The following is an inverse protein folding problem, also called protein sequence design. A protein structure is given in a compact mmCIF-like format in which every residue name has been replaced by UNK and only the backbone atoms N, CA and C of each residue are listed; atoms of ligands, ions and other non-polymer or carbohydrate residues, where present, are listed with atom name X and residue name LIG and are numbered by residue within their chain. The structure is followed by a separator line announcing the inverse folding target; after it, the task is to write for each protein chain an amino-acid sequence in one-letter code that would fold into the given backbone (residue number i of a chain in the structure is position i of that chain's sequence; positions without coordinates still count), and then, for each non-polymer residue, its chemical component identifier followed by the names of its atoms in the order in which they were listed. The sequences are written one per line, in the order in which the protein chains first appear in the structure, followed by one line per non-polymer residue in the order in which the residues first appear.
data_IF_368405863096
#
_entry.id   IF_368405863096
#
_cell.length_a   1.000
_cell.length_b   1.000
_cell.length_c   1.000
_cell.angle_alpha   90.00
_cell.angle_beta   90.00
_cell.angle_gamma   90.00
#
_symmetry.space_group_name_H-M   'P 1'
#
loop_
_entity.id
_entity.type
_entity.pdbx_description
1 polymer ?
#
# COMPACT_ATOMS: atom_id res chain seq x y z
N UNK A 1 1.76 -14.11 7.00
CA UNK A 1 0.66 -12.82 7.32
C UNK A 1 0.51 -12.47 6.26
N UNK A 2 -1.01 -12.52 5.97
CA UNK A 2 -1.11 -11.04 4.48
C UNK A 2 -1.58 -10.01 5.04
N UNK A 3 -0.64 -9.06 4.33
CA UNK A 3 -0.31 -7.49 4.59
C UNK A 3 -0.40 -7.13 3.43
N UNK A 4 -1.27 -6.60 2.93
CA UNK A 4 -1.09 -5.42 2.00
C UNK A 4 -0.13 -4.64 2.19
N UNK A 5 0.91 -4.05 1.73
CA UNK A 5 2.20 -3.40 1.64
C UNK A 5 1.93 -2.15 2.35
N UNK A 6 2.48 -2.15 3.84
CA UNK A 6 2.33 -1.29 4.83
C UNK A 6 2.80 -0.08 4.14
N UNK A 7 2.73 1.14 4.39
CA UNK A 7 2.87 2.24 4.58
C UNK A 7 4.15 2.31 5.23
N UNK A 8 5.62 2.36 4.80
CA UNK A 8 6.93 1.84 6.08
C UNK A 8 6.74 4.01 6.80
N UNK A 9 6.70 4.45 5.47
CA UNK A 9 6.30 5.92 6.18
C UNK A 9 5.50 6.65 5.83
N UNK A 10 4.25 6.83 6.35
CA UNK A 10 2.85 7.52 6.07
C UNK A 10 3.14 9.38 5.89
N UNK A 11 4.08 9.31 6.83
CA UNK A 11 4.27 10.81 6.72
C UNK A 11 5.25 11.53 5.26
N UNK A 12 6.21 10.20 4.80
CA UNK A 12 6.69 10.65 3.93
C UNK A 12 5.73 10.64 2.14
N UNK A 13 4.84 9.68 2.76
CA UNK A 13 3.95 9.53 1.72
C UNK A 13 3.14 10.81 1.89
N UNK A 14 3.04 11.21 2.67
CA UNK A 14 1.55 12.26 2.94
C UNK A 14 2.21 13.71 1.93
N UNK A 15 3.40 13.47 2.30
CA UNK A 15 4.75 14.94 2.24
C UNK A 15 4.77 14.75 0.40
N UNK A 16 5.15 13.77 -0.08
CA UNK A 16 5.32 13.69 -1.48
C UNK A 16 3.58 13.62 -2.17
N UNK A 17 2.58 13.19 -1.38
CA UNK A 17 1.47 13.35 -2.16
C UNK A 17 1.03 14.91 -2.44
N UNK A 18 1.49 15.74 -1.02
CA UNK A 18 0.82 17.24 -1.36
C UNK A 18 1.35 17.70 -2.21
N UNK A 19 3.01 17.31 -1.83
CA UNK A 19 3.92 18.09 -2.91
C UNK A 19 3.37 17.86 -4.96
N UNK A 20 3.25 16.56 -4.89
CA UNK A 20 2.63 16.29 -6.45
C UNK A 20 1.47 16.75 -6.25
N UNK A 21 0.97 16.84 -6.12
CA UNK A 21 -0.48 17.78 -5.61
C UNK A 21 -0.03 19.16 -6.08
N UNK A 22 0.18 19.75 -5.55
CA UNK A 22 0.77 21.19 -5.26
C UNK A 22 1.61 21.35 -6.97
N UNK A 23 2.60 20.62 -7.23
CA UNK A 23 2.76 20.53 -8.50
C UNK A 23 2.44 20.25 -9.91
N UNK A 24 0.95 19.61 -9.49
CA UNK A 24 0.14 18.90 -10.72
C UNK A 24 -1.56 20.15 -10.20
N UNK A 25 -1.34 20.75 -9.09
CA UNK A 25 -2.18 21.87 -9.24
C UNK A 25 -1.67 23.21 -10.55
N UNK A 26 -0.45 23.48 -11.15
CA UNK A 26 -0.17 24.23 -11.62
C UNK A 26 -1.04 23.50 -12.74
N UNK A 27 -1.56 22.62 -12.92
CA UNK A 27 -2.22 21.96 -14.85
C UNK A 27 -3.75 21.66 -14.36
N UNK A 28 -3.71 21.46 -13.33
CA UNK A 28 -5.80 21.13 -12.81
C UNK A 28 -6.02 21.32 -11.26
N UNK A 29 -7.36 21.56 -11.03
CA UNK A 29 -7.54 21.37 -9.50
C UNK A 29 -8.20 19.94 -9.40
N UNK A 30 -7.90 19.79 -8.02
CA UNK A 30 -8.59 18.35 -7.69
C UNK A 30 -9.72 17.67 -7.67
N UNK A 31 -10.05 17.13 -7.71
CA UNK A 31 -11.23 16.22 -7.87
C UNK A 31 -11.71 16.13 -6.84
N UNK A 32 -13.55 16.32 -6.69
CA UNK A 32 -14.26 16.04 -5.73
C UNK A 32 -13.93 14.90 -4.56
N UNK A 33 -13.48 13.44 -5.40
CA UNK A 33 -13.60 12.38 -4.88
C UNK A 33 -12.14 12.59 -3.69
N UNK A 34 -11.01 13.28 -4.89
CA UNK A 34 -9.42 13.34 -3.99
C UNK A 34 -9.76 14.08 -2.57
N UNK A 35 -10.82 15.64 -2.84
CA UNK A 35 -10.92 16.10 -1.84
C UNK A 35 -11.55 15.75 -0.38
N UNK A 36 -12.81 14.84 -0.80
CA UNK A 36 -13.38 13.72 0.10
C UNK A 36 -12.58 12.52 0.94
N UNK A 37 -11.19 12.06 -0.26
CA UNK A 37 -10.52 10.93 1.02
C UNK A 37 -9.21 12.07 1.41
N UNK A 38 -8.98 13.50 1.17
CA UNK A 38 -8.03 13.85 1.87
C UNK A 38 -8.91 14.28 3.27
N UNK A 39 -10.42 14.62 3.29
CA UNK A 39 -11.37 15.37 4.21
C UNK A 39 -11.34 13.68 5.36
N UNK A 40 -11.53 12.93 4.74
CA UNK A 40 -11.67 11.60 5.54
C UNK A 40 -10.02 11.10 6.35
N UNK A 41 -9.12 11.16 5.38
CA UNK A 41 -7.69 11.05 5.84
C UNK A 41 -7.38 11.80 7.68
N UNK A 42 -7.91 12.87 7.67
CA UNK A 42 -7.72 14.37 8.23
C UNK A 42 -8.59 13.89 9.62
N UNK A 43 -9.41 13.78 9.41
CA UNK A 43 -10.14 12.88 10.45
C UNK A 43 -10.14 12.13 11.24
N UNK A 44 -9.67 10.85 10.42
CA UNK A 44 -9.18 9.82 10.92
C UNK A 44 -8.25 9.88 11.71
N UNK A 45 -7.18 10.48 11.47
CA UNK A 45 -6.00 10.78 12.33
C UNK A 45 -6.06 12.18 13.47
N UNK A 46 -7.98 12.64 13.23
CA UNK A 46 -7.74 13.97 14.00
C UNK A 46 -7.40 14.68 14.34
N UNK A 47 -7.33 15.02 12.67
CA UNK A 47 -6.60 16.57 12.12
C UNK A 47 -6.89 17.03 11.45
N UNK A 48 -6.76 18.82 11.82
CA UNK A 48 -8.10 19.64 11.32
C UNK A 48 -7.10 20.63 10.20
N UNK A 49 -5.84 20.37 10.34
CA UNK A 49 -4.70 20.79 8.65
C UNK A 49 -4.05 19.98 8.63
N UNK A 50 -3.10 19.94 7.67
CA UNK A 50 -2.64 19.20 6.78
C UNK A 50 -0.94 19.10 7.52
N UNK A 51 -0.29 20.22 8.55
CA UNK A 51 0.81 20.36 9.19
C UNK A 51 0.32 19.45 10.66
N UNK A 52 -1.13 19.25 11.08
CA UNK A 52 -1.20 18.56 11.86
C UNK A 52 -1.26 16.94 11.95
N UNK A 53 -1.89 16.91 10.27
CA UNK A 53 -1.62 15.46 9.96
C UNK A 53 -0.40 14.73 9.52
N UNK A 54 0.47 15.48 9.11
CA UNK A 54 1.92 15.42 8.77
C UNK A 54 2.47 14.95 10.09
N UNK A 55 2.57 15.62 11.26
CA UNK A 55 2.64 15.86 12.16
C UNK A 55 2.67 14.45 13.54
N UNK A 56 0.90 13.91 13.07
CA UNK A 56 0.67 12.91 14.07
C UNK A 56 0.73 11.75 13.16
N UNK A 57 1.49 11.57 11.83
CA UNK A 57 1.94 10.60 11.44
C UNK A 57 3.42 10.37 11.12
N UNK A 58 3.80 11.44 11.88
CA UNK A 58 5.15 11.29 11.46
C UNK A 58 5.98 10.24 12.31
N UNK A 59 5.54 9.82 13.29
CA UNK A 59 5.77 8.39 14.19
C UNK A 59 5.86 7.37 13.80
N UNK A 60 4.46 7.03 13.05
CA UNK A 60 3.99 5.90 12.12
C UNK A 60 5.10 5.38 11.46
N UNK A 61 5.96 4.37 11.83
CA UNK A 61 7.12 4.19 10.88
C UNK A 61 6.89 2.47 10.99
N UNK A 62 7.00 1.63 10.14
CA UNK A 62 7.06 0.40 9.38
C UNK A 62 8.44 -0.04 9.36
N UNK A 63 9.16 -0.90 10.62
CA UNK A 63 10.38 -1.57 9.78
C UNK A 63 10.58 -2.71 9.20
N UNK A 64 10.63 -2.86 7.99
CA UNK A 64 10.91 -4.08 6.89
C UNK A 64 11.70 -5.07 7.45
N UNK A 65 13.04 -4.55 8.69
CA UNK A 65 13.91 -5.84 8.79
C UNK A 65 13.45 -6.51 10.13
N UNK A 66 12.28 -6.25 10.97
CA UNK A 66 11.95 -6.89 11.50
C UNK A 66 10.52 -7.57 11.19
N UNK A 67 10.14 -8.11 9.71
CA UNK A 67 9.62 -8.89 9.46
C UNK A 67 10.22 -10.37 9.23
N UNK A 68 10.04 -11.23 10.32
CA UNK A 68 10.68 -12.54 9.98
C UNK A 68 9.71 -13.84 9.31
N UNK A 69 8.41 -13.80 9.04
CA UNK A 69 7.54 -14.41 9.19
C UNK A 69 7.22 -14.70 7.44
N UNK A 70 6.90 -15.88 6.52
CA UNK A 70 6.31 -15.46 5.23
C UNK A 70 5.64 -14.69 5.09
N UNK A 71 5.94 -13.83 3.95
CA UNK A 71 5.75 -12.80 3.74
C UNK A 71 4.89 -12.15 2.21
N UNK A 72 3.32 -11.95 2.05
CA UNK A 72 3.17 -11.80 0.17
C UNK A 72 3.20 -10.07 0.66
N UNK A 73 3.91 -9.30 -0.77
CA UNK A 73 3.62 -8.00 -1.06
C UNK A 73 2.47 -7.94 -2.41
N UNK A 74 1.35 -7.45 -2.40
CA UNK A 74 0.39 -7.19 -3.44
C UNK A 74 0.65 -5.91 -3.87
N UNK A 75 1.14 -5.23 -5.09
CA UNK A 75 0.98 -3.73 -5.46
C UNK A 75 -0.05 -3.59 -6.83
N UNK A 76 -0.82 -2.83 -7.21
CA UNK A 76 -1.64 -2.61 -7.89
C UNK A 76 -0.74 -1.88 -9.34
N UNK A 77 -0.46 -1.83 -10.32
CA UNK A 77 -0.01 -0.96 -11.31
C UNK A 77 -0.84 0.36 -11.41
N UNK A 78 -2.00 0.63 -11.01
CA UNK A 78 -2.40 1.76 -10.72
C UNK A 78 -2.12 2.66 -9.82
N UNK A 79 -1.53 2.16 -8.91
CA UNK A 79 -0.94 2.77 -7.19
C UNK A 79 0.07 3.73 -7.73
N UNK A 80 0.16 5.03 -6.95
CA UNK A 80 0.62 6.26 -6.94
C UNK A 80 2.32 5.72 -7.21
N UNK A 81 3.44 6.12 -7.98
CA UNK A 81 4.74 5.94 -7.97
C UNK A 81 5.00 6.15 -6.32
N UNK A 82 4.85 7.46 -6.13
CA UNK A 82 5.20 7.06 -4.29
C UNK A 82 5.07 5.95 -3.54
N UNK A 83 3.72 5.26 -3.96
CA UNK A 83 3.14 3.83 -3.32
C UNK A 83 4.03 2.97 -3.73
N UNK A 84 4.37 2.76 -5.27
CA UNK A 84 4.83 1.70 -5.94
C UNK A 84 6.37 1.53 -5.39
N UNK A 85 7.05 2.85 -5.15
CA UNK A 85 8.59 2.82 -4.81
C UNK A 85 8.62 2.43 -3.37
N UNK A 86 7.74 2.73 -2.48
CA UNK A 86 7.77 2.48 -0.95
C UNK A 86 7.37 1.03 -1.12
N UNK A 87 6.56 0.50 -1.48
CA UNK A 87 5.65 -1.35 -1.74
C UNK A 87 7.24 -2.12 -2.37
N UNK A 88 8.23 -2.09 -3.08
CA UNK A 88 9.34 -2.34 -3.60
C UNK A 88 10.81 -2.22 -2.48
N UNK A 89 10.71 -1.27 -2.36
CA UNK A 89 11.30 -0.77 -1.48
C UNK A 89 11.01 -1.85 0.17
N UNK A 90 10.18 -1.46 0.34
CA UNK A 90 9.54 -2.32 1.42
C UNK A 90 10.01 -3.66 1.72
N UNK A 91 9.53 -4.73 0.37
CA UNK A 91 9.63 -6.03 0.05
C UNK A 91 10.97 -6.29 0.01
N UNK A 92 11.82 -5.49 -0.92
CA UNK A 92 13.31 -5.97 -0.56
C UNK A 92 13.66 -5.85 0.73
N UNK A 93 13.64 -5.32 1.83
CA UNK A 93 14.22 -4.61 2.77
C UNK A 93 13.61 -6.08 4.12
N UNK A 94 12.76 -6.56 3.55
CA UNK A 94 11.72 -8.44 4.20
C UNK A 94 13.11 -9.12 4.28
N UNK A 95 13.46 -9.00 6.05
CA UNK A 95 14.50 -10.31 6.12
C UNK A 95 13.60 -12.16 5.70
N UNK A 96 12.51 -11.68 5.95
CA UNK A 96 12.28 -13.52 5.71
C UNK A 96 12.31 -13.84 4.29
N UNK A 97 13.39 -15.44 4.21
CA UNK A 97 13.49 -15.78 3.06
C UNK A 97 12.08 -16.29 1.86
N UNK A 98 10.91 -16.16 2.94
CA UNK A 98 9.60 -17.05 2.16
C UNK A 98 8.64 -15.42 2.04
N UNK A 99 9.20 -15.09 1.10
CA UNK A 99 8.71 -13.61 0.62
C UNK A 99 7.98 -13.68 -1.01
N UNK A 100 7.56 -12.95 -1.20
CA UNK A 100 6.76 -12.79 -2.83
C UNK A 100 6.28 -11.55 -2.97
N UNK A 101 6.64 -11.16 -4.16
CA UNK A 101 5.75 -9.76 -4.76
C UNK A 101 5.29 -9.98 -5.47
N UNK A 102 4.04 -9.24 -5.87
CA UNK A 102 2.85 -9.51 -6.89
C UNK A 102 2.83 -8.20 -7.73
N UNK A 103 2.98 -7.96 -8.63
CA UNK A 103 2.30 -6.64 -9.39
C UNK A 103 1.32 -7.12 -10.16
N UNK A 104 0.21 -6.40 -9.77
CA UNK A 104 -1.32 -7.04 -10.62
C UNK A 104 -1.19 -5.26 -11.48
N UNK A 105 -1.18 -5.61 -13.03
CA UNK A 105 -1.53 -4.66 -14.18
C UNK A 105 -3.15 -4.39 -14.48
N UNK A 106 -3.13 -3.67 -15.49
CA UNK A 106 -4.09 -3.52 -16.25
C UNK A 106 -5.28 -4.58 -16.63
N UNK A 107 -4.13 -5.98 -17.78
CA UNK A 107 -4.29 -7.13 -17.72
C UNK A 107 -5.14 -8.13 -16.84
N UNK A 108 -4.39 -8.09 -15.60
CA UNK A 108 -5.41 -8.70 -14.69
C UNK A 108 -6.27 -7.76 -14.14
N UNK A 109 -7.02 -6.64 -14.03
CA UNK A 109 -7.98 -5.79 -14.32
C UNK A 109 -8.49 -5.28 -12.61
N UNK A 110 -7.25 -6.04 -11.67
CA UNK A 110 -7.28 -5.73 -10.28
C UNK A 110 -5.65 -4.85 -9.68
N UNK A 111 -5.65 -3.79 -10.74
CA UNK A 111 -4.10 -2.93 -10.97
C UNK A 111 -5.09 -1.59 -9.45
N UNK A 112 -6.20 -1.45 -9.16
CA UNK A 112 -6.48 -0.38 -8.53
C UNK A 112 -5.75 -0.70 -6.55
N UNK A 113 -5.91 0.50 -6.00
CA UNK A 113 -5.17 0.67 -4.91
C UNK A 113 -6.20 -0.58 -3.97
N UNK A 114 -5.79 -1.20 -3.51
CA UNK A 114 -6.04 -2.75 -3.23
C UNK A 114 -7.03 -3.16 -3.40
N UNK A 115 -6.91 -4.02 -4.50
CA UNK A 115 -7.32 -4.30 -5.56
C UNK A 115 -8.75 -4.19 -5.39
N UNK A 116 -9.53 -2.65 -5.67
CA UNK A 116 -10.88 -2.24 -5.05
C UNK A 116 -11.48 -2.86 -6.56
N UNK A 117 -10.91 -2.73 -7.57
CA UNK A 117 -11.57 -2.89 -8.99
C UNK A 117 -11.84 -4.51 -8.92
N UNK A 118 -11.26 -5.58 -8.22
CA UNK A 118 -11.13 -7.01 -8.23
C UNK A 118 -10.57 -7.71 -7.30
N UNK A 119 -11.33 -7.53 -6.33
CA UNK A 119 -11.17 -8.17 -4.86
C UNK A 119 -11.17 -9.90 -5.26
N UNK A 120 -11.53 -10.37 -5.98
CA UNK A 120 -11.86 -11.67 -6.32
C UNK A 120 -10.23 -12.37 -6.83
N UNK A 121 -9.29 -11.55 -7.57
CA UNK A 121 -8.33 -11.42 -7.95
C UNK A 121 -7.20 -11.36 -6.72
N UNK A 122 -7.51 -10.73 -5.73
CA UNK A 122 -6.45 -10.45 -4.62
C UNK A 122 -6.98 -11.48 -3.63
N UNK A 123 -7.98 -12.62 -3.60
CA UNK A 123 -8.38 -13.21 -2.93
C UNK A 123 -7.70 -14.46 -3.23
N UNK A 124 -7.85 -14.87 -4.19
CA UNK A 124 -7.06 -16.15 -5.40
C UNK A 124 -5.53 -15.86 -4.91
N UNK A 125 -4.76 -14.54 -4.97
CA UNK A 125 -3.45 -14.25 -4.40
C UNK A 125 -3.48 -15.19 -3.38
N UNK A 126 -4.27 -13.91 -2.50
CA UNK A 126 -3.47 -14.29 -0.75
C UNK A 126 -4.27 -15.75 -1.25
N UNK A 127 -4.69 -16.06 -0.81
CA UNK A 127 -5.00 -17.69 -0.73
C UNK A 127 -4.37 -18.97 -1.10
N UNK A 128 -3.79 -18.59 -2.86
CA UNK A 128 -3.37 -19.71 -3.77
C UNK A 128 -1.83 -19.57 -2.84
N UNK A 129 -1.26 -18.27 -2.75
CA UNK A 129 0.22 -18.16 -1.86
C UNK A 129 0.10 -18.40 -0.18
N UNK A 130 -0.95 -18.72 0.47
CA UNK A 130 -1.04 -18.90 1.79
C UNK A 130 -0.90 -20.99 1.68
N UNK A 131 -1.70 -21.51 0.59
CA UNK A 131 -1.78 -22.33 0.63
C UNK A 131 -0.43 -23.15 0.15
N UNK A 132 0.62 -22.75 -0.82
CA UNK A 132 2.05 -23.05 -0.92
C UNK A 132 3.24 -22.96 0.71
N UNK A 133 2.87 -21.80 1.24
CA UNK A 133 3.22 -21.63 2.46
C UNK A 133 3.21 -22.67 3.60
N UNK A 134 1.90 -22.80 3.81
CA UNK A 134 1.56 -23.52 4.95
C UNK A 134 1.30 -25.17 4.74
N UNK A 135 1.46 -25.37 3.40
CA UNK A 135 1.70 -26.36 2.89
C UNK A 135 0.06 -27.04 2.60
N UNK A 136 -0.52 -27.50 1.81
CA UNK A 136 -1.50 -28.53 1.98
C UNK A 136 -1.14 -29.59 2.90
N UNK A 137 -1.47 -29.50 4.16
CA UNK A 137 -1.23 -30.76 4.83
C UNK A 137 -2.86 -32.02 4.17
N UNK A 138 -1.86 -32.04 2.88
CA UNK A 138 -2.64 -33.01 2.07
C UNK A 138 -2.21 -34.53 2.75
N UNK A 139 -2.84 -35.39 3.69
CA UNK A 139 -2.67 -36.52 3.46
C UNK A 139 -2.96 -37.26 2.59
N UNK A 140 -1.85 -37.96 1.66
CA UNK A 140 -2.24 -39.12 1.43
C UNK A 140 -1.82 -40.46 2.36
#
# INVERSE_FOLDING_TARGET
MIASTPFPSPAELFALSAQAAIEANAKAAPTPAAMRSRMVSMWKAGAKTPEEFVSKTAGMVADPTRVALPFLSILGAGDSQVFARQARAWHEQIRSPKKSFVLLDAASGADGHVQVNNRLRLCQQSVGWMNEVIGVMGGD
#
